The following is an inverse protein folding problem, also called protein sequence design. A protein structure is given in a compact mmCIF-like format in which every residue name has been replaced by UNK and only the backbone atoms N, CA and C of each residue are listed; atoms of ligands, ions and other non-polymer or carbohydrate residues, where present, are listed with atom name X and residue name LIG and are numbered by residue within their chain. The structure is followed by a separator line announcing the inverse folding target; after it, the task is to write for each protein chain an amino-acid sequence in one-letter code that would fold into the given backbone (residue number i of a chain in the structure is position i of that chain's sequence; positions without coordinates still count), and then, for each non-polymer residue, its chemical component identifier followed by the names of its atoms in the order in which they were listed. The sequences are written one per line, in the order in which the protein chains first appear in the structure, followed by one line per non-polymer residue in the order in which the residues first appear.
data_IF_322748683956
#
_entry.id   IF_322748683956
#
_cell.length_a   1.000
_cell.length_b   1.000
_cell.length_c   1.000
_cell.angle_alpha   90.00
_cell.angle_beta   90.00
_cell.angle_gamma   90.00
#
_symmetry.space_group_name_H-M   'P 1'
#
loop_
_entity.id
_entity.type
_entity.pdbx_description
1 polymer ?
#
# COMPACT_ATOMS: atom_id res chain seq x y z
N UNK A 1 -13.11 -42.00 -28.77
CA UNK A 1 -11.46 -41.86 -29.41
C UNK A 1 -11.02 -40.28 -29.72
N UNK A 2 -10.59 -39.39 -28.96
CA UNK A 2 -10.31 -37.74 -29.47
C UNK A 2 -10.30 -36.96 -29.05
N UNK A 3 -9.26 -37.14 -27.33
CA UNK A 3 -9.61 -36.17 -26.37
C UNK A 3 -8.10 -36.44 -25.78
N UNK A 4 -6.97 -36.06 -26.57
CA UNK A 4 -5.57 -36.10 -25.96
C UNK A 4 -4.51 -35.47 -26.73
N UNK A 5 -4.71 -34.97 -27.77
CA UNK A 5 -3.82 -33.95 -28.51
C UNK A 5 -3.46 -32.79 -28.23
N UNK A 6 -4.29 -31.96 -27.62
CA UNK A 6 -4.56 -30.51 -27.15
C UNK A 6 -3.02 -30.55 -25.84
N UNK A 7 -2.81 -31.15 -24.99
CA UNK A 7 -2.48 -30.85 -23.51
C UNK A 7 -0.81 -31.01 -24.13
N UNK A 8 -0.66 -31.56 -24.92
CA UNK A 8 1.09 -31.87 -25.37
C UNK A 8 1.42 -30.90 -25.73
N UNK A 9 1.22 -29.77 -26.73
CA UNK A 9 1.75 -28.43 -27.34
C UNK A 9 1.52 -27.56 -26.94
N UNK A 10 0.97 -26.97 -25.49
CA UNK A 10 1.17 -26.17 -24.96
C UNK A 10 2.53 -26.42 -23.75
N UNK A 11 3.07 -27.67 -23.55
CA UNK A 11 3.88 -27.92 -22.75
C UNK A 11 5.81 -27.78 -23.38
N UNK A 12 5.31 -27.58 -24.41
CA UNK A 12 6.46 -27.50 -25.61
C UNK A 12 7.59 -26.40 -25.90
N UNK A 13 6.37 -25.43 -26.12
CA UNK A 13 6.57 -24.10 -26.52
C UNK A 13 7.47 -22.86 -25.43
N UNK A 14 7.05 -24.02 -24.02
CA UNK A 14 8.24 -23.29 -22.74
C UNK A 14 9.69 -23.61 -21.92
N UNK A 15 9.74 -25.14 -23.34
CA UNK A 15 11.08 -25.67 -22.97
C UNK A 15 12.31 -25.51 -23.45
N UNK A 16 12.19 -24.11 -24.27
CA UNK A 16 13.63 -23.59 -24.56
C UNK A 16 14.54 -23.04 -23.62
N UNK A 17 15.42 -22.95 -23.31
CA UNK A 17 16.64 -22.64 -21.98
C UNK A 17 16.53 -21.28 -22.27
N UNK A 18 16.54 -20.80 -23.65
CA UNK A 18 16.70 -19.01 -23.37
C UNK A 18 15.64 -18.50 -23.55
N UNK A 19 14.15 -19.16 -23.58
CA UNK A 19 13.16 -18.34 -23.01
C UNK A 19 12.65 -18.30 -21.40
N UNK A 20 13.34 -18.91 -21.10
CA UNK A 20 13.47 -19.19 -19.47
C UNK A 20 14.83 -18.43 -18.84
N UNK A 21 15.11 -17.67 -19.51
CA UNK A 21 16.86 -16.92 -19.16
C UNK A 21 15.58 -15.88 -19.53
N UNK A 22 15.01 -15.56 -20.08
CA UNK A 22 14.49 -13.95 -20.77
C UNK A 22 13.44 -13.85 -19.52
N UNK A 23 12.36 -14.98 -19.63
CA UNK A 23 11.81 -14.54 -18.39
C UNK A 23 12.15 -14.27 -16.77
N UNK A 24 13.33 -14.46 -16.53
CA UNK A 24 13.90 -14.23 -15.39
C UNK A 24 14.06 -13.48 -15.18
N UNK A 25 15.30 -12.70 -16.19
CA UNK A 25 16.41 -11.52 -16.26
C UNK A 25 15.40 -10.35 -16.50
N UNK A 26 14.25 -10.20 -17.28
CA UNK A 26 14.05 -9.36 -17.81
C UNK A 26 13.01 -8.55 -16.25
N UNK A 27 12.11 -9.45 -15.59
CA UNK A 27 11.65 -8.68 -14.40
C UNK A 27 12.93 -8.57 -13.11
N UNK A 28 13.66 -9.40 -13.10
CA UNK A 28 15.36 -9.07 -12.10
C UNK A 28 15.52 -7.85 -12.33
N UNK A 29 16.34 -7.76 -13.92
CA UNK A 29 16.63 -6.03 -13.90
C UNK A 29 15.66 -4.89 -13.76
N UNK A 30 14.05 -5.01 -13.94
CA UNK A 30 13.22 -3.86 -13.42
C UNK A 30 13.31 -3.90 -11.98
N UNK A 31 13.42 -4.77 -11.41
CA UNK A 31 13.55 -4.76 -10.23
C UNK A 31 15.07 -4.13 -9.51
N UNK A 32 15.40 -4.36 -10.19
CA UNK A 32 17.19 -4.22 -9.61
C UNK A 32 17.29 -2.33 -9.97
N UNK A 33 16.38 -2.12 -10.89
CA UNK A 33 16.63 -0.82 -11.57
C UNK A 33 15.38 0.33 -10.66
N UNK A 34 15.02 -0.38 -10.52
CA UNK A 34 14.01 0.54 -9.41
C UNK A 34 14.34 0.38 -8.23
N UNK A 35 14.80 -0.39 -7.67
CA UNK A 35 15.71 -0.22 -6.45
C UNK A 35 16.91 0.87 -6.17
N UNK A 36 17.43 0.67 -7.24
CA UNK A 36 18.44 2.15 -7.75
C UNK A 36 17.73 3.73 -7.81
N UNK A 37 16.79 3.35 -8.60
CA UNK A 37 15.71 4.47 -8.62
C UNK A 37 15.52 5.08 -7.45
N UNK A 38 14.79 4.17 -6.39
CA UNK A 38 14.30 4.55 -4.92
C UNK A 38 15.36 4.48 -4.31
N UNK A 39 16.41 4.05 -4.22
CA UNK A 39 18.00 4.51 -3.42
C UNK A 39 18.41 5.47 -3.47
N UNK A 40 18.34 6.50 -4.66
CA UNK A 40 19.21 7.82 -4.86
C UNK A 40 17.90 8.23 -4.58
N UNK A 41 16.28 8.14 -4.87
CA UNK A 41 15.59 9.18 -4.25
C UNK A 41 15.71 9.28 -2.95
N UNK A 42 15.81 8.77 -2.50
CA UNK A 42 15.57 8.07 -0.65
C UNK A 42 17.16 8.57 -0.12
N UNK A 43 18.63 8.49 -0.48
CA UNK A 43 19.31 9.25 -0.61
C UNK A 43 19.76 10.77 -0.62
N UNK A 44 19.57 10.85 -1.72
CA UNK A 44 19.34 12.53 -2.00
C UNK A 44 18.06 13.61 -1.16
N UNK A 45 17.40 12.69 -0.79
CA UNK A 45 16.19 13.23 0.20
C UNK A 45 17.12 13.40 1.57
N UNK A 46 17.35 12.48 1.88
CA UNK A 46 17.60 12.15 3.51
C UNK A 46 18.82 13.14 3.67
N UNK A 47 20.03 13.15 2.54
CA UNK A 47 21.01 13.98 2.74
C UNK A 47 20.72 15.67 2.64
N UNK A 48 20.07 15.29 1.94
CA UNK A 48 19.55 17.18 2.02
C UNK A 48 18.95 17.20 3.30
N UNK A 49 17.89 16.75 3.60
CA UNK A 49 17.20 16.58 4.94
C UNK A 49 17.84 16.99 6.36
N UNK A 50 19.31 16.34 5.92
CA UNK A 50 20.18 16.30 7.21
C UNK A 50 21.26 17.14 7.33
N UNK A 51 21.46 17.98 6.38
CA UNK A 51 22.34 19.35 5.75
C UNK A 51 21.46 20.25 5.77
N UNK A 52 19.96 19.87 6.06
CA UNK A 52 19.17 21.29 6.13
C UNK A 52 18.97 22.66 5.04
N UNK A 53 19.06 21.80 3.98
CA UNK A 53 19.40 22.18 2.17
C UNK A 53 17.90 21.94 2.04
N UNK A 54 16.96 22.70 1.44
CA UNK A 54 15.74 22.65 0.88
C UNK A 54 16.47 21.53 -0.57
N UNK A 55 15.61 20.22 -0.08
CA UNK A 55 15.67 19.27 -1.36
C UNK A 55 15.01 19.76 -2.54
N UNK A 56 15.43 19.49 -3.98
CA UNK A 56 14.78 19.76 -5.31
C UNK A 56 13.73 18.59 -5.09
N UNK A 57 12.31 19.06 -5.48
CA UNK A 57 11.62 18.56 -5.61
C UNK A 57 11.37 17.77 -6.47
N UNK A 58 11.59 18.34 -8.15
CA UNK A 58 11.44 18.00 -9.46
C UNK A 58 12.59 16.23 -9.30
N UNK A 59 13.79 16.80 -8.39
CA UNK A 59 14.65 15.33 -8.66
C UNK A 59 13.94 14.21 -7.72
N UNK A 60 13.44 14.70 -6.59
CA UNK A 60 13.01 13.46 -5.89
C UNK A 60 11.62 12.99 -6.66
N UNK A 61 10.91 13.55 -7.06
CA UNK A 61 9.75 13.04 -7.83
C UNK A 61 9.84 12.46 -9.23
N UNK A 62 10.78 12.73 -9.82
CA UNK A 62 11.63 12.41 -11.22
C UNK A 62 11.85 10.77 -10.83
N UNK A 63 12.88 10.88 -10.30
CA UNK A 63 13.37 9.90 -9.67
C UNK A 63 12.46 8.68 -8.67
N UNK A 64 11.69 9.02 -7.88
CA UNK A 64 10.83 8.14 -7.12
C UNK A 64 9.62 7.51 -8.77
N UNK A 65 9.48 8.76 -9.36
CA UNK A 65 8.51 8.08 -10.30
C UNK A 65 9.29 7.56 -11.32
N UNK A 66 10.30 7.15 -11.95
CA UNK A 66 10.83 6.55 -12.81
C UNK A 66 11.05 4.89 -11.79
N UNK A 67 11.23 5.15 -10.44
CA UNK A 67 11.26 3.64 -9.76
C UNK A 67 9.66 2.55 -9.89
N UNK A 68 8.41 4.36 -9.65
CA UNK A 68 7.63 3.41 -9.85
C UNK A 68 6.68 2.90 -10.85
N UNK A 69 7.30 3.58 -12.00
CA UNK A 69 6.97 2.69 -13.53
C UNK A 69 7.64 1.24 -13.81
N UNK A 70 9.35 1.35 -13.04
CA UNK A 70 9.43 -0.24 -13.31
C UNK A 70 8.89 -0.87 -12.33
N UNK A 71 8.57 -0.78 -11.14
CA UNK A 71 7.96 -1.67 -9.89
C UNK A 71 6.78 -1.54 -10.81
N UNK A 72 5.90 -0.87 -11.26
CA UNK A 72 4.31 -1.30 -12.00
C UNK A 72 4.77 -2.00 -13.02
N UNK A 73 6.10 -2.03 -13.90
CA UNK A 73 6.05 -3.21 -14.82
C UNK A 73 6.48 -4.72 -14.54
N UNK A 74 6.95 -4.59 -13.43
CA UNK A 74 7.37 -5.98 -12.41
C UNK A 74 5.94 -6.78 -11.95
N UNK A 75 4.98 -5.36 -10.97
CA UNK A 75 4.16 -5.69 -10.33
C UNK A 75 2.85 -6.45 -11.72
N UNK A 76 2.97 -5.61 -12.70
CA UNK A 76 2.25 -6.24 -13.96
C UNK A 76 1.91 -7.96 -13.99
N UNK A 77 3.47 -7.94 -14.74
CA UNK A 77 4.30 -9.26 -14.82
C UNK A 77 3.67 -9.95 -14.00
N UNK A 78 3.52 -10.09 -12.39
CA UNK A 78 3.21 -10.88 -11.47
C UNK A 78 2.07 -11.18 -11.55
N UNK A 79 1.17 -10.14 -11.89
CA UNK A 79 0.05 -10.16 -11.62
C UNK A 79 -0.98 -10.74 -13.00
N UNK A 80 -0.52 -10.48 -13.87
CA UNK A 80 -1.02 -11.12 -15.28
C UNK A 80 -0.24 -12.65 -15.54
N UNK A 81 -1.10 -13.31 -15.28
CA UNK A 81 -0.65 -15.04 -16.07
C UNK A 81 -1.40 -15.31 -17.06
N UNK A 82 -0.52 -16.58 -17.42
CA UNK A 82 -1.87 -16.80 -18.65
C UNK A 82 -2.51 -17.56 -17.99
N UNK A 83 -3.01 -17.91 -16.66
CA UNK A 83 -4.45 -18.59 -16.32
C UNK A 83 -5.00 -17.51 -15.58
N UNK A 84 -5.07 -16.42 -15.51
CA UNK A 84 -5.64 -15.33 -15.02
C UNK A 84 -5.00 -14.56 -13.74
N UNK A 85 -5.57 -13.05 -13.14
CA UNK A 85 -5.00 -13.06 -11.98
C UNK A 85 -4.24 -12.98 -10.73
N UNK A 86 -3.57 -13.08 -10.38
CA UNK A 86 -2.83 -13.66 -9.16
C UNK A 86 -2.92 -12.37 -7.92
N UNK A 87 -3.80 -12.69 -6.98
CA UNK A 87 -4.36 -12.14 -6.44
C UNK A 87 -3.06 -12.59 -4.95
N UNK A 88 -2.00 -13.30 -4.79
CA UNK A 88 -1.06 -13.63 -3.84
C UNK A 88 -0.87 -12.17 -2.98
N UNK A 89 -0.56 -12.73 -1.39
CA UNK A 89 -0.22 -11.45 -0.26
C UNK A 89 0.91 -10.98 -0.82
N UNK A 90 1.89 -11.45 -1.30
CA UNK A 90 2.97 -10.21 -1.44
C UNK A 90 2.87 -9.34 -2.84
N UNK A 91 2.14 -10.34 -3.89
CA UNK A 91 1.77 -9.27 -4.81
C UNK A 91 0.96 -8.22 -4.37
N UNK A 92 -0.04 -8.33 -3.75
CA UNK A 92 -1.18 -7.23 -2.94
C UNK A 92 0.00 -6.29 -1.99
N UNK A 93 0.55 -7.01 -1.64
CA UNK A 93 1.89 -5.94 -0.42
C UNK A 93 2.43 -5.46 -1.38
N UNK A 94 2.98 -5.59 -2.30
CA UNK A 94 4.07 -5.18 -3.12
C UNK A 94 3.07 -3.87 -4.11
N UNK A 95 1.81 -4.08 -4.65
CA UNK A 95 0.42 -3.22 -5.20
C UNK A 95 0.31 -1.94 -4.29
N UNK A 96 -0.16 -2.44 -3.17
CA UNK A 96 -0.44 -1.41 -2.03
C UNK A 96 1.00 -0.40 -1.57
N UNK A 97 1.80 -1.22 -1.83
CA UNK A 97 3.30 -0.59 -1.19
C UNK A 97 3.55 0.82 -2.47
N UNK A 98 3.45 0.32 -3.65
CA UNK A 98 3.64 1.30 -4.75
C UNK A 98 2.49 2.11 -5.24
N UNK A 99 1.47 2.21 -4.78
CA UNK A 99 -0.02 2.77 -4.90
C UNK A 99 0.21 3.85 -3.80
N UNK A 100 0.74 3.41 -2.33
CA UNK A 100 0.96 4.28 -1.24
C UNK A 100 1.77 5.55 -1.64
N UNK A 101 3.05 4.72 -2.76
CA UNK A 101 4.38 6.21 -2.89
C UNK A 101 3.74 6.74 -3.54
N UNK A 102 2.51 6.31 -5.18
CA UNK A 102 1.94 6.86 -6.10
C UNK A 102 1.48 8.38 -5.78
N UNK A 103 0.59 7.65 -4.60
CA UNK A 103 -0.29 8.92 -3.50
C UNK A 103 0.32 9.37 -3.14
N UNK A 104 1.82 9.62 -2.29
CA UNK A 104 2.44 10.78 -1.34
C UNK A 104 2.97 11.26 -2.45
N UNK A 105 3.68 10.96 -3.48
CA UNK A 105 4.14 11.86 -4.84
C UNK A 105 3.11 12.73 -5.27
N UNK A 106 1.83 11.91 -5.06
CA UNK A 106 0.75 13.14 -6.24
C UNK A 106 -0.16 14.19 -5.17
N UNK A 107 0.16 13.74 -3.53
CA UNK A 107 0.15 14.71 -2.90
C UNK A 107 1.40 15.65 -2.09
N UNK A 108 2.68 15.13 -2.54
CA UNK A 108 3.56 16.32 -2.28
C UNK A 108 3.80 17.18 -3.68
N UNK A 109 2.51 17.29 -4.84
CA UNK A 109 2.74 18.31 -5.83
C UNK A 109 1.72 19.42 -4.72
N UNK A 110 0.84 19.34 -3.65
CA UNK A 110 0.27 20.49 -3.44
C UNK A 110 0.51 20.92 -1.89
N UNK A 111 1.08 19.55 -1.25
CA UNK A 111 1.72 19.99 0.11
C UNK A 111 3.05 19.64 0.50
N UNK A 112 4.08 20.56 1.10
CA UNK A 112 5.10 20.62 1.58
C UNK A 112 5.42 19.09 2.11
N UNK A 113 4.79 17.90 1.43
CA UNK A 113 5.28 16.58 2.51
C UNK A 113 6.59 15.70 2.47
N UNK A 114 7.38 15.93 1.95
CA UNK A 114 8.65 15.98 0.89
C UNK A 114 9.12 14.47 2.34
N UNK A 115 9.14 14.80 3.90
CA UNK A 115 9.20 14.54 4.88
C UNK A 115 8.80 12.80 4.82
N UNK A 116 7.43 12.72 4.34
CA UNK A 116 7.06 11.55 4.34
C UNK A 116 6.76 10.46 3.19
N UNK A 117 7.69 11.11 2.47
CA UNK A 117 8.62 10.43 0.87
C UNK A 117 9.78 9.53 1.15
N UNK A 118 10.48 9.92 2.76
CA UNK A 118 11.55 9.52 3.65
C UNK A 118 11.20 7.95 4.26
N UNK A 119 9.73 7.86 4.29
CA UNK A 119 9.13 6.62 4.40
C UNK A 119 8.55 5.97 3.55
N UNK A 120 7.92 6.72 2.61
CA UNK A 120 6.88 5.98 1.46
C UNK A 120 8.36 5.22 0.50
N UNK A 121 9.55 5.76 0.29
CA UNK A 121 10.33 5.36 -0.25
C UNK A 121 10.77 3.58 -0.18
N UNK A 122 11.29 3.69 1.22
CA UNK A 122 12.28 2.55 1.57
C UNK A 122 10.31 1.31 1.84
N UNK A 123 9.29 2.16 2.12
CA UNK A 123 8.21 1.21 2.13
C UNK A 123 7.59 0.45 1.19
N UNK A 124 7.65 1.74 -0.46
CA UNK A 124 7.85 0.57 -1.49
C UNK A 124 8.82 -0.26 -2.04
N UNK A 125 10.00 0.36 -1.67
CA UNK A 125 11.25 -0.63 -2.03
C UNK A 125 10.82 -2.13 -1.14
N UNK A 126 10.62 -2.21 -0.06
CA UNK A 126 10.26 -3.31 0.86
C UNK A 126 9.27 -4.36 -0.01
N UNK A 127 8.11 -3.33 -0.16
CA UNK A 127 6.96 -4.28 -1.13
C UNK A 127 7.19 -4.31 -1.64
N UNK A 128 8.13 -3.86 -3.08
CA UNK A 128 8.39 -4.76 -4.07
C UNK A 128 9.29 -5.95 -3.72
N UNK A 129 10.86 -5.59 -3.03
CA UNK A 129 11.66 -6.64 -2.64
C UNK A 129 10.42 -8.27 -2.45
N UNK A 130 9.77 -7.75 -1.64
CA UNK A 130 8.97 -8.54 -0.98
C UNK A 130 7.98 -9.89 -2.08
N UNK A 131 7.53 -9.04 -2.73
CA UNK A 131 6.77 -9.31 -4.08
C UNK A 131 7.41 -10.20 -4.89
N UNK A 132 8.61 -9.69 -5.03
CA UNK A 132 9.63 -10.41 -6.21
C UNK A 132 10.56 -11.82 -5.61
N UNK A 133 10.45 -11.76 -4.07
CA UNK A 133 11.50 -13.17 -3.27
C UNK A 133 10.29 -13.90 -3.00
N UNK A 134 9.31 -13.50 -2.93
CA UNK A 134 8.26 -14.50 -2.40
C UNK A 134 7.17 -14.41 -3.26
N UNK A 135 7.18 -14.83 -4.54
CA UNK A 135 6.14 -15.21 -5.47
C UNK A 135 6.05 -16.48 -5.25
N UNK A 136 4.94 -17.07 -4.69
CA UNK A 136 4.36 -18.66 -4.68
C UNK A 136 3.70 -18.74 -5.63
N UNK A 137 3.02 -20.26 -5.82
CA UNK A 137 2.94 -20.80 -6.81
C UNK A 137 1.10 -20.01 -6.54
N UNK A 138 0.88 -19.45 -7.68
CA UNK A 138 -0.19 -18.89 -7.93
C UNK A 138 -1.40 -19.39 -7.93
N UNK A 139 -1.86 -18.41 -6.23
CA UNK A 139 -3.64 -18.45 -6.19
C UNK A 139 -4.35 -17.87 -7.90
N UNK A 140 -4.88 -18.78 -8.59
CA UNK A 140 -5.43 -18.39 -9.70
C UNK A 140 -6.28 -17.82 -9.69
N UNK A 141 -7.19 -17.06 -9.74
CA UNK A 141 -8.64 -16.50 -10.00
C UNK A 141 -9.66 -16.46 -11.48
N UNK A 142 -9.72 -17.76 -12.35
CA UNK A 142 -9.64 -18.09 -13.21
C UNK A 142 -11.36 -17.13 -13.41
N UNK A 143 -12.12 -16.64 -12.79
CA UNK A 143 -12.57 -16.04 -13.39
C UNK A 143 -13.39 -14.92 -12.72
N UNK A 144 -13.31 -14.10 -13.02
CA UNK A 144 -12.74 -12.56 -12.00
C UNK A 144 -14.17 -11.60 -12.86
N UNK A 145 -15.07 -11.53 -12.14
CA UNK A 145 -16.34 -10.39 -12.74
C UNK A 145 -15.53 -9.10 -12.26
N UNK A 146 -15.58 -8.28 -13.40
CA UNK A 146 -15.48 -6.73 -13.73
C UNK A 146 -15.53 -6.08 -12.14
N UNK A 147 -16.72 -6.45 -11.54
CA UNK A 147 -17.37 -5.98 -10.15
C UNK A 147 -16.09 -6.34 -9.07
N UNK A 148 -15.66 -7.70 -9.32
CA UNK A 148 -14.45 -7.70 -8.08
C UNK A 148 -13.21 -7.08 -8.38
N UNK A 149 -12.85 -6.96 -9.73
CA UNK A 149 -11.48 -6.47 -9.81
C UNK A 149 -11.59 -4.96 -9.42
N UNK A 150 -12.93 -4.45 -9.69
CA UNK A 150 -12.80 -2.54 -8.79
C UNK A 150 -13.04 -3.50 -7.80
N UNK A 151 -13.99 -3.85 -6.83
CA UNK A 151 -13.91 -3.63 -5.31
C UNK A 151 -12.20 -4.18 -4.87
N UNK A 152 -11.88 -4.77 -5.82
CA UNK A 152 -10.42 -4.78 -4.95
C UNK A 152 -9.24 -4.03 -5.42
N UNK A 153 -9.58 -2.83 -6.33
CA UNK A 153 -9.05 -1.75 -6.70
C UNK A 153 -9.12 -0.88 -5.08
N UNK A 154 -10.29 -0.83 -5.35
CA UNK A 154 -10.77 0.39 -4.20
C UNK A 154 -10.59 -0.08 -3.04
N UNK A 155 -10.83 -1.21 -2.62
CA UNK A 155 -10.12 -1.72 -1.46
C UNK A 155 -8.23 -1.84 -1.35
N UNK A 156 -7.49 -1.94 -2.03
CA UNK A 156 -5.98 -1.02 -2.06
C UNK A 156 -6.02 -0.03 -1.70
N UNK A 157 -6.62 0.52 -2.89
CA UNK A 157 -6.72 2.40 -2.65
C UNK A 157 -6.84 3.15 -1.52
N UNK A 158 -8.02 2.08 -0.43
CA UNK A 158 -8.43 2.91 0.63
C UNK A 158 -7.26 2.38 1.87
N UNK A 159 -6.84 1.12 1.52
CA UNK A 159 -5.54 0.22 2.37
C UNK A 159 -4.27 1.41 2.33
N UNK A 160 -4.21 1.61 1.11
CA UNK A 160 -2.95 2.57 0.72
C UNK A 160 -3.46 3.80 1.58
N UNK A 161 -4.18 4.70 1.41
CA UNK A 161 -4.29 5.64 1.97
C UNK A 161 -4.59 5.40 3.35
N UNK A 162 -5.36 4.68 3.90
CA UNK A 162 -5.43 4.42 5.35
C UNK A 162 -4.27 4.22 6.07
N UNK A 163 -3.17 3.15 5.35
CA UNK A 163 -1.85 3.57 6.19
C UNK A 163 -0.82 4.77 6.27
N UNK A 164 -0.95 5.28 5.28
CA UNK A 164 0.02 6.96 5.16
C UNK A 164 -0.76 7.38 5.83
N UNK A 165 -2.32 7.63 6.31
CA UNK A 165 -2.66 8.33 7.53
C UNK A 165 -2.17 8.00 8.45
N UNK A 166 -2.16 6.89 8.60
CA UNK A 166 -1.39 5.99 10.29
C UNK A 166 0.10 6.51 10.23
N UNK A 167 1.09 5.97 8.96
CA UNK A 167 2.06 6.96 9.14
C UNK A 167 2.24 7.87 9.88
N UNK A 168 1.43 9.43 9.12
CA UNK A 168 1.50 10.88 9.02
C UNK A 168 0.88 10.41 10.78
N UNK A 169 0.09 9.78 11.48
CA UNK A 169 -0.40 9.58 12.52
C UNK A 169 0.50 9.45 13.83
N UNK A 170 1.26 8.27 13.40
CA UNK A 170 3.20 7.94 14.27
C UNK A 170 3.61 8.92 14.49
N UNK A 171 3.94 9.65 12.89
CA UNK A 171 4.82 10.92 12.87
C UNK A 171 4.28 12.75 13.71
N UNK A 172 2.70 12.59 13.28
CA UNK A 172 2.27 13.52 14.16
C UNK A 172 2.41 13.40 15.92
N UNK A 173 2.14 12.15 16.45
CA UNK A 173 2.46 11.59 17.94
C UNK A 173 4.14 11.92 18.56
N UNK A 174 5.17 11.72 17.33
CA UNK A 174 6.61 11.93 18.06
C UNK A 174 6.80 13.06 17.91
N UNK A 175 6.16 14.17 16.99
CA UNK A 175 6.29 15.61 16.70
C UNK A 175 5.77 16.16 18.01
N UNK A 176 4.45 15.74 18.72
CA UNK A 176 3.68 15.91 19.76
C UNK A 176 4.64 15.94 21.28
N UNK A 177 5.30 15.17 20.99
CA UNK A 177 6.14 14.56 22.35
C UNK A 177 7.33 15.54 22.24
N UNK A 178 7.74 15.54 21.09
CA UNK A 178 9.45 16.46 21.18
C UNK A 178 8.70 18.06 21.41
N UNK A 179 7.64 18.58 20.80
CA UNK A 179 7.28 19.70 21.01
C UNK A 179 7.14 20.16 22.44
N UNK A 180 6.12 19.31 23.22
CA UNK A 180 6.41 19.28 24.74
C UNK A 180 7.55 19.20 25.80
N UNK A 181 8.50 18.65 25.04
CA UNK A 181 10.01 18.84 26.29
C UNK A 181 10.49 20.28 26.01
N UNK A 182 10.56 20.61 27.15
CA UNK A 182 11.44 21.56 28.18
C UNK A 182 12.53 21.90 27.27
N UNK A 183 13.88 20.75 27.41
CA UNK A 183 14.72 20.58 26.57
C UNK A 183 15.19 20.56 25.08
N UNK A 184 16.40 20.50 24.67
CA UNK A 184 16.73 21.15 23.35
C UNK A 184 15.94 20.06 22.19
N UNK A 185 14.92 20.18 21.22
CA UNK A 185 14.55 19.51 20.36
C UNK A 185 15.56 18.95 19.83
N UNK A 186 14.90 17.68 19.00
CA UNK A 186 15.70 16.59 18.27
C UNK A 186 15.71 17.21 16.88
N UNK A 187 17.54 17.12 16.16
CA UNK A 187 17.12 18.54 14.87
C UNK A 187 16.08 17.90 13.99
N UNK A 188 15.48 16.57 13.75
CA UNK A 188 14.26 15.78 12.51
C UNK A 188 13.14 16.53 12.84
N UNK A 189 13.10 17.05 14.00
CA UNK A 189 11.65 18.10 14.34
C UNK A 189 11.45 19.35 13.45
N UNK A 190 12.20 19.74 13.35
CA UNK A 190 12.63 21.06 12.70
C UNK A 190 13.02 20.98 11.23
N UNK A 191 12.90 19.93 10.48
CA UNK A 191 12.68 19.42 9.78
C UNK A 191 11.25 19.11 9.19
N UNK A 192 10.77 18.88 10.02
CA UNK A 192 8.82 18.54 9.39
C UNK A 192 8.15 20.14 9.67
N UNK A 193 7.26 19.89 8.52
CA UNK A 193 6.00 21.35 8.54
C UNK A 193 5.31 21.29 10.09
N UNK A 194 4.42 22.54 10.16
CA UNK A 194 4.09 22.75 10.83
C UNK A 194 3.35 21.76 11.19
N UNK A 195 3.28 21.46 12.68
CA UNK A 195 2.08 20.56 13.84
C UNK A 195 0.74 21.05 13.09
N UNK A 196 0.25 21.82 12.98
CA UNK A 196 -1.42 22.20 12.43
C UNK A 196 -1.65 21.50 10.54
N UNK A 197 -0.35 21.93 9.96
CA UNK A 197 -0.27 21.47 8.44
C UNK A 197 -0.27 19.75 8.52
N UNK A 198 0.99 19.27 9.14
CA UNK A 198 0.89 17.68 9.51
C UNK A 198 -0.41 17.10 9.85
N UNK A 199 -1.22 17.92 10.52
CA UNK A 199 -2.91 17.31 11.36
C UNK A 199 -3.70 17.30 10.32
N UNK A 200 -3.62 18.70 9.76
CA UNK A 200 -4.42 19.01 8.32
C UNK A 200 -4.60 17.77 7.41
N UNK A 201 -3.03 17.57 7.43
CA UNK A 201 -2.87 16.32 5.80
C UNK A 201 -3.27 14.89 6.46
N UNK A 202 -3.10 14.82 8.22
CA UNK A 202 -4.23 13.73 8.20
C UNK A 202 -5.10 13.30 8.09
N UNK A 203 -6.23 14.58 8.27
CA UNK A 203 -7.39 14.57 8.12
C UNK A 203 -7.95 14.44 6.75
N UNK A 204 -6.56 15.31 5.76
CA UNK A 204 -7.36 14.74 4.35
C UNK A 204 -6.98 13.77 3.69
N UNK A 205 -6.14 12.80 4.09
CA UNK A 205 -5.73 11.15 4.14
C UNK A 205 -6.97 10.54 5.00
N UNK A 206 -7.24 10.87 6.02
CA UNK A 206 -8.21 9.96 6.79
C UNK A 206 -9.77 10.25 5.64
N UNK A 207 -10.22 11.30 5.31
CA UNK A 207 -10.93 11.09 4.58
C UNK A 207 -11.25 10.94 3.32
N UNK A 208 -10.32 11.13 3.09
CA UNK A 208 -10.19 10.10 1.66
C UNK A 208 -10.06 9.09 1.46
N UNK A 209 -9.11 8.41 2.37
CA UNK A 209 -9.28 6.71 2.71
C UNK A 209 -11.10 6.18 3.46
N UNK A 210 -11.74 7.52 4.06
CA UNK A 210 -12.59 6.87 4.62
C UNK A 210 -14.02 6.56 3.39
N UNK A 211 -13.95 8.21 2.57
CA UNK A 211 -14.73 7.77 1.00
C UNK A 211 -14.61 6.49 0.33
N UNK A 212 -13.09 6.03 -0.12
CA UNK A 212 -12.73 4.94 -0.61
C UNK A 212 -13.25 3.62 -0.14
N UNK A 213 -13.04 3.70 1.32
CA UNK A 213 -13.52 2.09 1.87
C UNK A 213 -15.02 2.32 2.30
N UNK A 214 -15.97 3.25 1.87
CA UNK A 214 -16.97 3.03 1.63
C UNK A 214 -17.49 2.92 0.38
N UNK A 215 -16.76 3.39 -0.38
CA UNK A 215 -16.88 2.83 -1.96
C UNK A 215 -16.96 1.68 -2.15
N UNK A 216 -15.39 1.27 -1.56
CA UNK A 216 -15.23 -0.28 -1.80
C UNK A 216 -15.93 -1.03 -1.06
N UNK A 217 -16.88 -0.83 0.29
CA UNK A 217 -17.85 -1.72 0.97
C UNK A 217 -19.00 -2.35 0.58
N UNK A 218 -19.41 -0.89 -0.52
CA UNK A 218 -20.80 -0.57 -1.49
C UNK A 218 -20.72 -1.57 -2.25
N UNK A 219 -18.81 -1.62 -3.25
CA UNK A 219 -19.05 -2.62 -4.07
C UNK A 219 -18.90 -3.75 -3.92
N UNK A 220 -18.12 -4.07 -2.74
CA UNK A 220 -18.39 -5.87 -2.02
C UNK A 220 -19.79 -5.64 -1.74
N UNK A 221 -20.53 -5.13 -1.43
CA UNK A 221 -22.15 -5.40 -1.06
C UNK A 221 -22.88 -6.21 -2.34
N UNK A 222 -22.75 -5.73 -3.36
CA UNK A 222 -23.15 -5.71 -4.96
C UNK A 222 -22.73 -7.03 -5.25
N UNK A 223 -21.36 -7.07 -5.58
CA UNK A 223 -20.66 -7.94 -6.04
C UNK A 223 -20.37 -9.44 -5.31
N UNK A 224 -20.83 -9.93 -4.10
CA UNK A 224 -20.22 -10.74 -3.62
C UNK A 224 -21.23 -11.40 -2.66
N UNK A 225 -21.90 -12.17 -3.36
CA UNK A 225 -23.08 -13.44 -3.54
C UNK A 225 -23.03 -14.10 -2.01
N UNK A 226 -21.79 -14.21 -1.11
CA UNK A 226 -22.23 -14.84 -0.09
C UNK A 226 -20.95 -14.17 0.85
N UNK A 227 -21.22 -12.93 1.65
CA UNK A 227 -20.95 -12.00 2.65
C UNK A 227 -20.83 -12.62 3.92
N UNK A 228 -21.66 -13.93 4.18
CA UNK A 228 -21.37 -14.86 5.52
C UNK A 228 -20.82 -15.72 5.28
N UNK A 229 -19.94 -16.29 4.38
CA UNK A 229 -19.00 -17.80 3.90
C UNK A 229 -18.11 -17.19 5.35
N UNK A 230 -17.63 -18.39 5.93
CA UNK A 230 -17.34 -18.31 6.98
C UNK A 230 -15.35 -17.79 7.41
N UNK A 231 -14.97 -18.15 5.91
CA UNK A 231 -13.63 -17.47 5.64
C UNK A 231 -13.51 -15.58 5.14
N UNK A 232 -14.84 -15.42 5.37
CA UNK A 232 -15.19 -13.57 4.61
C UNK A 232 -15.46 -12.67 5.81
N UNK A 233 -16.27 -13.71 6.12
CA UNK A 233 -17.11 -13.06 7.63
C UNK A 233 -16.13 -11.99 8.26
N UNK A 234 -14.89 -12.32 8.64
CA UNK A 234 -14.09 -12.34 9.76
C UNK A 234 -13.36 -10.37 8.79
N UNK A 235 -13.25 -10.57 7.47
CA UNK A 235 -12.81 -9.67 6.86
C UNK A 235 -13.45 -8.56 6.96
N UNK A 236 -15.22 -9.04 6.50
CA UNK A 236 -15.93 -8.01 6.55
C UNK A 236 -16.31 -7.48 7.69
N UNK A 237 -16.66 -7.75 9.25
CA UNK A 237 -16.42 -7.59 10.20
C UNK A 237 -15.77 -6.73 10.49
N UNK A 238 -14.41 -6.48 10.38
CA UNK A 238 -12.88 -6.08 10.54
C UNK A 238 -13.40 -4.68 9.96
N UNK A 239 -13.62 -4.66 8.71
CA UNK A 239 -13.71 -3.14 7.82
C UNK A 239 -14.60 -2.65 8.18
N UNK A 240 -16.20 -3.22 8.39
CA UNK A 240 -17.19 -2.47 9.26
C UNK A 240 -17.36 -1.56 10.74
N UNK A 241 -16.41 -2.62 11.30
CA UNK A 241 -15.89 -1.98 12.61
C UNK A 241 -15.15 -0.86 12.13
N UNK A 242 -13.86 -0.96 11.42
CA UNK A 242 -13.22 0.28 11.01
C UNK A 242 -13.49 1.22 10.77
N UNK A 243 -14.49 1.38 9.47
CA UNK A 243 -15.11 2.18 8.80
C UNK A 243 -15.85 3.15 9.98
N UNK A 244 -16.85 2.20 11.33
CA UNK A 244 -17.46 2.97 12.63
C UNK A 244 -16.63 3.43 13.08
N UNK A 245 -15.29 3.51 13.45
CA UNK A 245 -13.98 4.21 14.03
C UNK A 245 -13.86 5.21 13.13
N UNK A 246 -13.69 4.99 11.78
CA UNK A 246 -12.99 6.39 10.90
C UNK A 246 -14.39 7.22 11.04
N UNK A 247 -15.42 6.98 10.57
CA UNK A 247 -16.69 7.77 10.67
C UNK A 247 -16.78 8.47 12.28
N UNK A 248 -16.56 8.17 12.84
CA UNK A 248 -16.86 8.20 14.49
C UNK A 248 -15.85 9.49 14.19
N UNK A 249 -14.70 9.33 14.26
CA UNK A 249 -13.02 10.23 14.36
C UNK A 249 -13.58 11.54 13.29
N UNK A 250 -14.18 11.32 12.07
CA UNK A 250 -14.67 12.25 11.72
C UNK A 250 -15.23 13.52 11.79
N UNK A 251 -16.45 12.76 12.05
CA UNK A 251 -17.79 13.52 12.98
C UNK A 251 -17.60 13.86 14.21
N UNK A 252 -16.16 13.40 14.88
CA UNK A 252 -16.07 13.86 16.01
C UNK A 252 -15.00 15.34 15.52
N UNK A 253 -14.47 15.06 14.57
CA UNK A 253 -13.39 15.99 14.57
C UNK A 253 -14.32 17.47 13.76
N UNK A 254 -15.35 17.14 13.12
CA UNK A 254 -16.17 18.02 12.51
C UNK A 254 -17.02 18.72 13.52
N UNK A 255 -18.19 18.19 14.78
CA UNK A 255 -19.17 18.68 15.48
C UNK A 255 -18.45 18.90 16.77
N UNK A 256 -17.19 17.89 17.23
CA UNK A 256 -16.76 18.10 18.64
C UNK A 256 -15.28 18.94 18.76
N UNK A 257 -14.82 19.40 17.29
CA UNK A 257 -13.37 19.48 17.00
C UNK A 257 -12.26 18.60 17.79
N UNK A 258 -12.34 17.06 17.61
CA UNK A 258 -11.30 15.99 17.82
C UNK A 258 -10.28 16.35 17.50
N UNK A 259 -9.15 16.77 17.57
CA UNK A 259 -7.82 16.81 17.50
C UNK A 259 -6.71 16.15 17.90
N UNK A 260 -5.44 15.83 17.24
CA UNK A 260 -4.27 15.69 18.42
C UNK A 260 -3.97 14.52 18.16
N UNK A 261 -4.02 14.23 19.93
CA UNK A 261 -3.68 12.27 20.64
C UNK A 261 -5.52 11.91 20.23
N UNK A 262 -6.08 12.34 20.28
CA UNK A 262 -7.15 11.64 19.83
C UNK A 262 -7.31 11.15 18.77
N UNK A 263 -7.29 11.96 17.42
CA UNK A 263 -7.13 11.96 16.65
C UNK A 263 -6.10 10.68 16.17
N UNK A 264 -5.05 11.14 16.60
CA UNK A 264 -3.79 9.78 16.29
C UNK A 264 -4.31 8.03 17.05
N UNK A 265 -4.71 8.19 18.31
CA UNK A 265 -5.93 6.77 18.90
C UNK A 265 -6.46 6.14 17.50
N UNK A 266 -7.33 6.96 17.29
CA UNK A 266 -8.52 6.56 16.51
C UNK A 266 -8.02 6.13 15.15
N UNK A 267 -7.08 6.92 14.64
CA UNK A 267 -6.43 6.39 13.36
C UNK A 267 -5.77 5.04 13.44
N UNK A 268 -4.75 4.61 14.34
CA UNK A 268 -4.05 3.69 14.73
C UNK A 268 -5.10 2.54 15.50
N UNK A 269 -6.39 2.36 15.83
CA UNK A 269 -7.29 1.57 16.10
C UNK A 269 -7.87 1.13 14.81
N UNK A 270 -8.10 2.37 14.45
CA UNK A 270 -8.86 1.59 13.31
C UNK A 270 -8.24 1.16 11.57
N UNK A 271 -7.00 1.60 11.66
CA UNK A 271 -6.09 0.71 10.87
C UNK A 271 -5.88 -0.70 11.50
N UNK A 272 -5.55 -1.06 12.61
CA UNK A 272 -5.31 -1.96 13.38
C UNK A 272 -6.35 -3.19 13.12
N UNK A 273 -7.90 -2.74 13.14
CA UNK A 273 -8.76 -3.11 12.65
C UNK A 273 -8.64 -3.78 11.09
N UNK A 274 -8.29 -3.12 10.32
CA UNK A 274 -8.24 -3.42 8.55
C UNK A 274 -6.92 -4.16 8.87
N UNK A 275 -5.97 -4.11 9.03
CA UNK A 275 -4.38 -5.14 9.66
C UNK A 275 -5.13 -6.23 9.42
N UNK A 276 -5.72 -6.35 11.19
CA UNK A 276 -5.99 -7.44 11.56
C UNK A 276 -7.14 -8.47 10.47
N UNK A 277 -8.27 -7.63 9.59
CA UNK A 277 -8.63 -8.24 8.88
C UNK A 277 -8.44 -8.73 7.44
N UNK A 278 -7.60 -8.53 7.25
CA UNK A 278 -6.64 -8.50 6.01
C UNK A 278 -5.67 -9.52 5.89
N UNK A 279 -4.86 -9.05 7.50
CA UNK A 279 -3.65 -10.12 7.39
C UNK A 279 -3.96 -11.38 8.37
N UNK A 280 -5.09 -11.17 9.23
CA UNK A 280 -5.13 -12.47 10.32
C UNK A 280 -5.86 -13.64 9.68
N UNK A 281 -6.98 -12.83 8.72
CA UNK A 281 -7.44 -13.95 7.44
C UNK A 281 -6.80 -14.63 6.80
N UNK A 282 -5.73 -14.46 6.57
CA UNK A 282 -4.67 -15.12 5.41
C UNK A 282 -3.98 -16.08 6.42
N UNK A 283 -3.49 -15.50 7.31
CA UNK A 283 -2.31 -16.26 8.53
C UNK A 283 -3.45 -17.54 9.35
N UNK A 284 -4.40 -17.12 9.99
CA UNK A 284 -5.26 -18.18 10.58
C UNK A 284 -5.64 -18.80 9.09
N UNK A 285 -5.66 -19.16 8.03
CA UNK A 285 -6.18 -20.05 7.11
C UNK A 285 -4.69 -20.80 6.43
N UNK A 286 -4.05 -20.19 6.17
CA UNK A 286 -2.53 -20.64 5.92
C UNK A 286 -1.55 -21.15 6.64
N UNK A 287 -1.43 -20.95 7.96
CA UNK A 287 -0.47 -21.11 8.86
C UNK A 287 -1.65 -22.11 9.91
N UNK A 288 -2.87 -22.01 10.41
CA UNK A 288 -3.11 -22.82 11.59
C UNK A 288 -3.89 -23.80 10.69
N UNK A 289 -4.62 -23.55 9.78
CA UNK A 289 -5.62 -24.54 8.97
C UNK A 289 -5.03 -25.63 7.96
N UNK A 290 -3.81 -25.51 7.61
CA UNK A 290 -2.77 -25.99 6.64
C UNK A 290 -3.89 -26.37 5.31
N UNK A 291 -4.54 -25.68 4.74
CA UNK A 291 -5.23 -25.90 3.26
C UNK A 291 -4.89 -24.72 2.17
#
# INVERSE_FOLDING_TARGET
IGYCSSHRIYINEYSSPLKRLDMVSLPLVYTILALVAYTASFWYLFVHLMSKRIPNQWFVGITAALGLVLHGMVLYGDMHTPMGINYDVFVLVSFTSGLMLLLSLAYSTYRPILPLNLIGIPVAATGLILGFAFTPQAKIIVQNSLGLDIHIILSLSAYAVLLMATIQAVILRFQDRELKKKQKRRVWVNLLPSYQDMESLLFDMLMTGFVLLTIALGFGFFTIDDFFAQHLAHKTAFSIISWLVYGALLIGHWKFGWRGQKAVRFTLIGFGLLAVGFIGSKFVLEMLLNK
#
